data_IF_984762856933
#
_entry.id   IF_984762856933
#
_cell.length_a   1.000
_cell.length_b   1.000
_cell.length_c   1.000
_cell.angle_alpha   90.00
_cell.angle_beta   90.00
_cell.angle_gamma   90.00
#
_symmetry.space_group_name_H-M   'P 1'
#
loop_
_entity.id
_entity.type
_entity.pdbx_description
1 polymer ?
#
# COMPACT_ATOMS: atom_id res chain seq x y z
N UNK A 1 0.01 -18.13 13.47
CA UNK A 1 -0.26 -19.43 13.74
C UNK A 1 -0.61 -20.01 12.32
N UNK A 2 -1.06 -21.52 12.38
CA UNK A 2 -0.48 -21.81 11.12
C UNK A 2 -2.40 -22.39 10.78
N UNK A 3 -3.00 -21.70 9.88
CA UNK A 3 -4.52 -21.49 9.60
C UNK A 3 -4.48 -22.32 8.16
N UNK A 4 -4.96 -23.98 7.83
CA UNK A 4 -5.37 -24.25 6.90
C UNK A 4 -6.11 -23.59 6.07
N UNK A 5 -5.88 -22.56 5.19
CA UNK A 5 -6.18 -22.37 4.44
C UNK A 5 -6.41 -22.41 3.19
N UNK A 6 -6.86 -23.02 2.18
CA UNK A 6 -7.14 -23.75 0.92
C UNK A 6 -6.87 -22.56 -0.32
N UNK A 7 -5.64 -22.56 -0.52
CA UNK A 7 -4.96 -21.18 -1.30
C UNK A 7 -4.30 -22.08 -2.61
N UNK A 8 -4.04 -21.73 -3.60
CA UNK A 8 -3.82 -22.19 -5.24
C UNK A 8 -2.11 -22.08 -5.11
N UNK A 9 -1.92 -23.33 -4.65
CA UNK A 9 -0.44 -23.64 -4.55
C UNK A 9 1.18 -22.88 -6.04
N UNK A 10 0.23 -23.13 -7.08
CA UNK A 10 0.78 -22.52 -8.26
C UNK A 10 0.81 -21.05 -8.27
N UNK A 11 -0.50 -20.49 -7.54
CA UNK A 11 -0.14 -18.74 -7.57
C UNK A 11 0.64 -18.26 -6.62
N UNK A 12 0.71 -19.15 -5.31
CA UNK A 12 1.65 -18.95 -4.54
C UNK A 12 3.10 -18.83 -4.46
N UNK A 13 3.58 -20.02 -5.39
CA UNK A 13 4.78 -19.81 -5.49
C UNK A 13 5.36 -19.10 -6.71
N UNK A 14 4.08 -18.55 -7.64
CA UNK A 14 4.36 -17.65 -8.50
C UNK A 14 5.13 -16.14 -7.60
N UNK A 15 4.19 -15.85 -7.08
CA UNK A 15 4.05 -14.66 -5.93
C UNK A 15 5.70 -14.85 -4.99
N UNK A 16 6.02 -16.13 -4.68
CA UNK A 16 6.68 -16.20 -4.04
C UNK A 16 8.37 -16.04 -4.32
N UNK A 17 8.51 -16.75 -5.89
CA UNK A 17 9.30 -16.24 -6.60
C UNK A 17 9.87 -14.43 -7.51
N UNK A 18 8.21 -14.12 -7.83
CA UNK A 18 8.57 -12.94 -8.39
C UNK A 18 8.47 -12.03 -7.12
N UNK A 19 7.93 -12.00 -5.51
CA UNK A 19 8.30 -11.38 -4.64
C UNK A 19 9.36 -11.30 -3.82
N UNK A 20 10.72 -12.59 -4.00
CA UNK A 20 11.39 -12.86 -3.80
C UNK A 20 11.53 -13.63 -2.21
N UNK A 21 10.13 -13.88 -2.28
CA UNK A 21 10.22 -13.72 -0.62
C UNK A 21 10.65 -15.72 -0.23
N UNK A 22 11.21 -16.32 0.78
CA UNK A 22 12.09 -16.98 1.43
C UNK A 22 11.06 -18.67 1.53
N UNK A 23 9.64 -17.65 2.32
CA UNK A 23 8.47 -18.91 2.74
C UNK A 23 7.34 -18.29 2.27
N UNK A 24 6.44 -19.51 1.61
CA UNK A 24 4.51 -19.39 1.63
C UNK A 24 4.33 -18.60 2.59
N UNK A 25 4.45 -18.26 3.66
CA UNK A 25 3.83 -17.53 5.00
C UNK A 25 4.78 -16.16 4.73
N UNK A 26 5.43 -15.71 4.11
CA UNK A 26 5.94 -14.92 3.83
C UNK A 26 5.28 -14.12 3.14
N UNK A 27 4.98 -14.64 1.75
CA UNK A 27 3.85 -14.17 1.07
C UNK A 27 2.93 -13.62 0.89
N UNK A 28 2.07 -14.65 1.97
CA UNK A 28 0.74 -14.50 2.34
C UNK A 28 0.38 -13.44 3.11
N UNK A 29 1.63 -12.92 4.09
CA UNK A 29 1.51 -12.02 4.98
C UNK A 29 1.96 -10.57 4.17
N UNK A 30 2.09 -10.65 2.98
CA UNK A 30 2.67 -9.61 2.93
C UNK A 30 1.87 -9.17 1.22
N UNK A 31 1.36 -9.94 0.99
CA UNK A 31 0.20 -10.07 -0.05
C UNK A 31 -1.07 -9.41 0.43
N UNK A 32 -1.43 -9.73 1.92
CA UNK A 32 -2.33 -9.33 2.94
C UNK A 32 -2.10 -7.79 3.28
N UNK A 33 -0.55 -7.70 3.55
CA UNK A 33 -0.16 -6.02 3.51
C UNK A 33 -0.80 -5.30 2.65
N UNK A 34 0.18 -5.66 1.59
CA UNK A 34 -0.49 -4.83 0.29
C UNK A 34 -2.02 -4.72 0.02
N UNK A 35 -2.58 -5.73 0.08
CA UNK A 35 -4.39 -5.72 0.14
C UNK A 35 -4.98 -4.65 0.47
N UNK A 36 -4.59 -4.74 2.20
CA UNK A 36 -4.97 -3.88 2.91
C UNK A 36 -4.91 -2.50 3.17
N UNK A 37 -2.96 -2.30 2.34
CA UNK A 37 -2.87 -0.89 1.60
C UNK A 37 -3.29 -0.24 0.85
N UNK A 38 -3.44 -0.98 -0.46
CA UNK A 38 -4.22 -0.99 -1.72
C UNK A 38 -5.78 -0.22 -0.96
N UNK A 39 -6.46 -0.60 -0.65
CA UNK A 39 -7.90 -0.60 0.14
C UNK A 39 -7.49 1.00 0.76
N UNK A 40 -6.66 1.01 2.01
CA UNK A 40 -6.92 2.07 2.08
C UNK A 40 -6.47 3.61 1.66
N UNK A 41 -5.22 3.24 0.67
CA UNK A 41 -5.19 3.96 -0.11
C UNK A 41 -6.20 4.79 -1.30
N UNK A 42 -6.86 4.32 -1.54
CA UNK A 42 -8.29 4.20 -2.52
C UNK A 42 -9.18 5.43 -1.90
N UNK A 43 -8.70 4.97 -0.38
CA UNK A 43 -9.82 6.48 0.33
C UNK A 43 -9.03 7.50 0.73
N UNK A 44 -7.69 7.88 -0.41
CA UNK A 44 -7.33 9.31 -0.46
C UNK A 44 -8.69 10.05 -1.43
N UNK A 45 -9.44 9.37 -2.24
CA UNK A 45 -10.09 9.88 -2.80
C UNK A 45 -11.56 10.62 -2.54
N UNK A 46 -11.67 10.28 -0.92
CA UNK A 46 -12.65 10.95 -0.18
C UNK A 46 -12.10 12.04 0.41
N UNK A 47 -10.75 12.68 0.31
CA UNK A 47 -9.99 13.74 0.33
C UNK A 47 -10.49 15.14 -0.27
N UNK A 48 -10.61 14.61 -1.55
CA UNK A 48 -10.68 15.35 -2.56
C UNK A 48 -12.24 16.50 -2.27
N UNK A 49 -11.87 17.52 -2.27
CA UNK A 49 -12.59 18.87 -1.64
C UNK A 49 -13.02 18.77 -0.66
N UNK A 50 -12.58 18.19 0.23
CA UNK A 50 -12.21 18.42 1.82
C UNK A 50 -10.86 19.08 2.15
N UNK A 51 -10.23 19.33 1.58
CA UNK A 51 -8.76 19.94 1.62
C UNK A 51 -9.15 21.38 1.77
N UNK A 52 -8.90 22.82 2.67
CA UNK A 52 -9.66 23.89 2.52
C UNK A 52 -7.95 24.32 2.64
N UNK A 53 -7.54 25.25 1.25
CA UNK A 53 -6.04 26.10 1.47
C UNK A 53 -6.22 27.30 2.15
N UNK A 54 -5.53 28.41 2.49
CA UNK A 54 -5.28 29.36 3.00
C UNK A 54 -5.23 30.37 1.96
N UNK A 55 -5.86 30.86 1.73
CA UNK A 55 -5.80 31.56 0.58
C UNK A 55 -4.84 32.79 0.44
N UNK A 56 -3.90 33.00 1.30
CA UNK A 56 -3.04 33.68 1.06
C UNK A 56 -1.80 32.74 1.30
N UNK A 57 -1.44 31.47 1.36
CA UNK A 57 0.19 30.81 1.21
C UNK A 57 0.41 30.71 -0.07
N UNK A 58 1.62 30.98 0.16
CA UNK A 58 2.52 31.06 -1.13
C UNK A 58 3.53 30.07 -0.93
N UNK A 59 3.33 29.14 -1.39
CA UNK A 59 4.76 27.66 -1.49
C UNK A 59 5.77 28.20 -2.45
N UNK A 60 5.57 29.38 -3.03
CA UNK A 60 7.21 29.91 -3.23
C UNK A 60 8.57 30.33 -2.45
N UNK A 61 7.81 30.87 -1.27
CA UNK A 61 8.39 31.48 -0.25
C UNK A 61 9.75 30.64 0.29
N UNK A 62 9.03 29.02 0.77
CA UNK A 62 10.15 28.31 1.04
C UNK A 62 11.16 28.01 -0.47
N UNK A 63 10.71 28.40 -1.29
CA UNK A 63 11.76 28.08 -1.85
C UNK A 63 13.10 29.33 -2.28
N UNK A 64 12.43 30.53 -2.06
CA UNK A 64 13.93 31.55 -1.59
C UNK A 64 14.43 31.39 -0.63
N UNK A 65 13.95 31.06 0.39
CA UNK A 65 14.99 30.54 1.60
C UNK A 65 16.76 29.08 1.54
N UNK A 66 16.85 29.23 0.07
CA UNK A 66 17.54 28.43 -0.28
C UNK A 66 18.93 29.22 -0.32
#
# INVERSE_FOLDING_TARGET
>A
MATNLAIDDNLLEEARLVGKHATKKAVVNEALAEYVQRRKQAEIINLFHKVEYNSDYDYKDQRKKR
#
